data_IF_391307569228
#
_entry.id   IF_391307569228
#
_cell.length_a   1.000
_cell.length_b   1.000
_cell.length_c   1.000
_cell.angle_alpha   90.00
_cell.angle_beta   90.00
_cell.angle_gamma   90.00
#
_symmetry.space_group_name_H-M   'P 1'
#
loop_
_entity.id
_entity.type
_entity.pdbx_description
1 polymer ?
#
# COMPACT_ATOMS: atom_id res chain seq x y z
N UNK A 1 -11.32 14.13 16.59
CA UNK A 1 -12.40 13.36 15.84
C UNK A 1 -11.60 11.75 15.46
N UNK A 2 -12.37 10.86 15.88
CA UNK A 2 -12.16 9.44 15.25
C UNK A 2 -11.87 9.15 14.04
N UNK A 3 -12.18 9.55 13.00
CA UNK A 3 -12.32 9.53 11.56
C UNK A 3 -10.65 10.42 11.56
N UNK A 4 -10.04 11.25 11.82
CA UNK A 4 -8.94 11.93 11.69
C UNK A 4 -7.89 10.98 12.40
N UNK A 5 -8.03 10.62 13.60
CA UNK A 5 -7.09 9.31 14.05
C UNK A 5 -6.71 8.30 13.38
N UNK A 6 -8.19 7.68 12.72
CA UNK A 6 -7.89 6.82 11.87
C UNK A 6 -7.28 7.01 10.77
N UNK A 7 -7.12 8.00 10.31
CA UNK A 7 -6.50 8.10 9.02
C UNK A 7 -5.23 8.79 9.18
N UNK A 8 -4.93 9.54 10.28
CA UNK A 8 -3.52 9.40 10.83
C UNK A 8 -2.85 7.85 10.67
N UNK A 9 -3.41 7.12 11.51
CA UNK A 9 -2.79 5.67 11.73
C UNK A 9 -2.68 5.34 9.91
N UNK A 10 -3.30 5.53 9.48
CA UNK A 10 -3.57 4.84 8.35
C UNK A 10 -2.25 5.29 7.39
N UNK A 11 -2.04 6.58 7.29
CA UNK A 11 -1.06 7.29 6.94
C UNK A 11 0.37 6.73 7.33
N UNK A 12 0.72 6.51 8.68
CA UNK A 12 1.81 6.21 9.35
C UNK A 12 1.95 5.13 8.85
N UNK A 13 1.18 3.60 8.54
CA UNK A 13 0.88 2.49 7.81
C UNK A 13 1.80 2.68 6.65
N UNK A 14 0.76 3.23 6.02
CA UNK A 14 1.38 3.51 4.51
C UNK A 14 3.12 3.89 3.76
N UNK A 15 3.46 5.17 5.04
CA UNK A 15 4.39 5.24 4.94
C UNK A 15 5.50 4.69 5.23
N UNK A 16 5.38 3.41 6.65
CA UNK A 16 6.38 2.70 7.14
C UNK A 16 6.52 1.36 6.00
N UNK A 17 5.55 0.97 4.95
CA UNK A 17 5.68 0.42 3.96
C UNK A 17 6.14 0.37 3.12
N UNK A 18 6.27 1.86 2.97
CA UNK A 18 6.90 2.57 1.62
C UNK A 18 8.69 2.41 2.19
N UNK A 19 8.60 2.86 3.66
CA UNK A 19 10.01 3.29 3.68
C UNK A 19 10.98 2.30 3.96
N UNK A 20 9.89 0.76 3.96
CA UNK A 20 10.48 -0.84 4.52
C UNK A 20 10.73 -1.23 3.23
N UNK A 21 10.00 -0.52 2.46
CA UNK A 21 10.73 -1.32 0.74
C UNK A 21 11.62 -0.50 -0.38
N UNK A 22 12.26 0.34 0.89
CA UNK A 22 13.13 1.28 0.19
C UNK A 22 12.51 2.59 -0.41
N UNK A 23 11.35 2.83 -0.17
CA UNK A 23 11.05 4.33 -0.91
C UNK A 23 9.58 3.66 -2.25
N UNK A 24 8.87 4.45 -2.84
CA UNK A 24 7.68 3.94 -3.80
C UNK A 24 8.80 2.92 -5.03
N UNK A 25 9.95 3.18 -5.23
CA UNK A 25 10.46 2.37 -6.32
C UNK A 25 10.59 0.62 -5.61
N UNK A 26 10.72 0.75 -4.58
CA UNK A 26 10.71 -0.35 -3.40
C UNK A 26 9.48 -1.61 -3.67
N UNK A 27 8.72 -0.41 -3.39
CA UNK A 27 7.27 -1.03 -3.62
C UNK A 27 7.24 -1.47 -4.81
N UNK A 28 6.92 -0.60 -6.21
CA UNK A 28 7.03 -1.51 -7.31
C UNK A 28 8.13 -2.38 -7.72
N UNK A 29 9.23 -2.97 -7.42
CA UNK A 29 9.41 -3.89 -7.02
C UNK A 29 9.37 -5.20 -6.55
N UNK A 30 8.78 -4.40 -5.13
CA UNK A 30 7.88 -5.94 -4.66
C UNK A 30 6.98 -6.74 -5.38
N UNK A 31 5.84 -5.42 -5.88
CA UNK A 31 4.67 -5.94 -6.49
C UNK A 31 5.41 -6.81 -7.99
N UNK A 32 5.97 -6.04 -8.55
CA UNK A 32 6.40 -6.86 -10.00
C UNK A 32 7.27 -8.21 -9.62
N UNK A 33 8.20 -8.40 -8.44
CA UNK A 33 8.50 -9.93 -7.99
C UNK A 33 6.98 -10.87 -7.56
N UNK A 34 6.14 -9.88 -7.25
CA UNK A 34 4.96 -11.40 -6.95
C UNK A 34 4.54 -11.34 -8.37
N UNK A 35 4.44 -10.45 -9.28
CA UNK A 35 3.28 -10.98 -10.43
C UNK A 35 2.22 -9.77 -10.43
N UNK A 36 2.34 -8.87 -9.87
CA UNK A 36 1.33 -7.52 -9.77
C UNK A 36 1.91 -6.55 -10.35
N UNK A 37 2.92 -6.41 -10.65
CA UNK A 37 3.77 -5.40 -11.92
C UNK A 37 2.69 -4.51 -12.31
N UNK A 38 1.74 -5.36 -13.35
CA UNK A 38 0.91 -4.55 -13.89
C UNK A 38 -0.27 -3.49 -13.23
N UNK A 39 -1.01 -3.62 -12.04
CA UNK A 39 -1.63 -3.25 -11.01
C UNK A 39 -0.72 -2.16 -10.34
N UNK A 40 0.36 -1.88 -10.12
CA UNK A 40 1.05 -0.90 -9.36
C UNK A 40 1.12 -0.27 -10.42
N UNK A 41 1.43 -0.56 -11.54
CA UNK A 41 2.00 0.33 -12.32
C UNK A 41 0.86 1.33 -12.98
N UNK A 42 -0.48 0.79 -12.69
CA UNK A 42 -1.52 1.61 -13.23
C UNK A 42 -1.62 2.86 -11.82
N UNK A 43 -1.45 1.93 -10.47
CA UNK A 43 -1.25 3.93 -9.99
C UNK A 43 -0.30 4.43 -9.99
N UNK A 44 0.99 4.20 -10.57
CA UNK A 44 2.07 5.18 -11.14
C UNK A 44 1.47 6.19 -11.87
N UNK A 45 0.73 5.50 -13.43
CA UNK A 45 0.23 6.14 -14.22
C UNK A 45 -0.55 7.32 -13.96
N UNK A 46 -1.13 7.93 -15.19
CA UNK A 46 -1.99 8.75 -14.80
C UNK A 46 -3.51 8.68 -15.27
N UNK A 47 -3.57 6.92 -15.74
CA UNK A 47 -4.90 6.55 -16.40
C UNK A 47 -5.51 6.06 -15.18
N UNK A 48 -6.54 5.31 -14.83
CA UNK A 48 -7.58 5.12 -13.65
C UNK A 48 -6.29 3.52 -13.00
N UNK A 49 -6.69 3.99 -11.44
CA UNK A 49 -6.08 2.60 -11.07
C UNK A 49 -6.74 1.73 -10.99
N UNK A 50 -5.87 0.71 -11.16
CA UNK A 50 -6.62 -0.98 -10.97
C UNK A 50 -6.94 -1.04 -9.54
N UNK A 51 -8.20 -1.97 -9.09
CA UNK A 51 -8.54 -2.37 -7.66
C UNK A 51 -7.27 -3.69 -7.65
N UNK A 52 -7.01 -3.57 -6.04
CA UNK A 52 -6.21 -5.00 -5.73
C UNK A 52 -7.01 -5.47 -4.38
N UNK A 53 -7.15 -6.95 -4.36
CA UNK A 53 -7.99 -7.55 -3.74
C UNK A 53 -6.91 -7.81 -2.08
N UNK A 54 -7.41 -7.69 -0.46
CA UNK A 54 -6.62 -7.56 0.14
C UNK A 54 -5.77 -9.28 0.24
N UNK A 55 -6.58 -10.34 -0.48
CA UNK A 55 -5.58 -11.35 -0.38
C UNK A 55 -4.60 -10.89 -1.60
N UNK A 56 -4.66 -10.64 -2.49
CA UNK A 56 -3.33 -10.51 -3.21
C UNK A 56 -2.48 -9.27 -2.75
N UNK A 57 -2.90 -8.62 -1.78
CA UNK A 57 -2.28 -7.87 -1.05
C UNK A 57 -1.37 -8.23 -0.20
N UNK A 58 -1.86 -9.08 0.58
CA UNK A 58 -1.49 -10.87 1.63
C UNK A 58 -0.34 -10.95 0.92
N UNK A 59 -0.27 -11.49 -0.51
CA UNK A 59 0.81 -12.12 -1.26
C UNK A 59 1.58 -11.47 -1.19
N UNK A 60 1.67 -10.25 -2.12
CA UNK A 60 2.51 -8.95 -2.09
C UNK A 60 3.91 -9.11 -1.18
N UNK A 61 2.76 -8.16 -0.14
CA UNK A 61 3.60 -7.63 1.63
C UNK A 61 4.21 -9.22 2.62
N UNK A 62 3.49 -9.65 2.76
CA UNK A 62 4.12 -11.07 3.14
C UNK A 62 2.77 -11.13 4.77
N UNK A 63 2.98 -12.39 5.24
CA UNK A 63 2.32 -11.85 6.46
C UNK A 63 3.33 -11.50 7.98
N UNK A 64 4.27 -11.45 7.64
CA UNK A 64 5.28 -11.41 8.71
C UNK A 64 5.10 -9.85 9.01
N UNK A 65 5.46 -9.39 7.58
CA UNK A 65 5.21 -7.30 7.41
C UNK A 65 3.77 -7.01 8.34
N UNK A 66 2.68 -8.33 7.47
CA UNK A 66 1.35 -7.50 8.18
C UNK A 66 1.26 -7.80 9.44
N UNK A 67 1.25 -8.64 9.86
CA UNK A 67 1.18 -8.62 11.52
C UNK A 67 1.75 -7.49 12.42
N UNK A 68 2.84 -7.37 11.61
CA UNK A 68 3.50 -6.47 12.46
C UNK A 68 3.30 -4.60 11.98
N UNK A 69 2.71 -4.79 10.78
CA UNK A 69 2.24 -3.33 10.69
C UNK A 69 1.00 -3.21 11.83
N UNK A 70 -0.10 -4.40 11.34
CA UNK A 70 -1.02 -4.47 12.04
C UNK A 70 -1.07 -4.13 13.84
N UNK A 71 -0.05 -5.24 14.37
CA UNK A 71 0.17 -4.71 15.93
C UNK A 71 0.55 -3.19 16.08
N UNK A 72 1.14 -2.63 15.23
CA UNK A 72 1.60 -1.22 15.59
C UNK A 72 0.16 -0.12 14.99
N UNK A 73 -0.77 -0.10 14.45
CA UNK A 73 -1.93 0.19 13.92
C UNK A 73 -3.20 -0.01 15.18
N UNK A 74 -2.98 -1.05 15.76
CA UNK A 74 -3.78 -1.61 16.72
C UNK A 74 -4.85 -2.32 15.93
N UNK A 75 -4.97 -2.69 14.80
CA UNK A 75 -5.78 -3.46 13.98
C UNK A 75 -5.35 -4.97 13.81
N UNK A 76 -6.50 -5.41 13.56
CA UNK A 76 -6.45 -7.21 12.81
C UNK A 76 -5.46 -7.08 11.19
N UNK A 77 -4.93 -8.06 11.08
CA UNK A 77 -4.39 -8.55 9.78
C UNK A 77 -5.38 -8.33 8.76
N UNK A 78 -6.25 -8.96 8.44
CA UNK A 78 -7.54 -8.98 7.92
C UNK A 78 -8.30 -7.48 7.91
N UNK A 79 -8.57 -6.78 8.53
CA UNK A 79 -8.84 -4.95 8.91
C UNK A 79 -7.85 -4.29 7.58
N UNK A 80 -6.12 -4.77 8.79
CA UNK A 80 -5.09 -4.13 8.08
C UNK A 80 -4.67 -3.92 6.67
N UNK A 81 -5.30 -5.26 5.82
CA UNK A 81 -5.18 -5.50 4.67
C UNK A 81 -5.92 -4.94 4.01
N UNK A 82 -7.86 -4.82 4.40
CA UNK A 82 -8.71 -4.05 3.66
C UNK A 82 -8.79 -2.97 3.31
N UNK A 83 -7.96 -2.15 4.67
CA UNK A 83 -7.54 -1.01 4.49
C UNK A 83 -6.41 -0.22 3.59
N UNK A 84 -5.46 -1.47 3.81
CA UNK A 84 -4.49 -1.26 2.68
C UNK A 84 -4.58 -0.74 1.36
N UNK A 85 -5.75 -1.47 0.90
CA UNK A 85 -6.02 -2.66 -0.40
C UNK A 85 -6.72 -1.02 -0.68
N UNK A 86 -7.29 -0.39 0.11
CA UNK A 86 -8.45 0.54 -0.44
C UNK A 86 -7.66 1.89 -0.53
N UNK A 87 -6.59 1.87 0.67
CA UNK A 87 -5.53 3.57 0.40
C UNK A 87 -4.52 3.45 -0.73
N UNK A 88 -4.13 2.02 -0.56
CA UNK A 88 -2.76 1.83 -1.35
C UNK A 88 -2.22 2.71 -3.04
N UNK A 89 -3.62 2.33 -3.32
CA UNK A 89 -3.69 2.81 -4.72
C UNK A 89 -3.28 4.32 -5.34
N UNK A 90 -4.76 4.75 -4.14
CA UNK A 90 -4.46 6.45 -3.92
C UNK A 90 -3.01 6.72 -3.44
N UNK A 91 -2.67 6.83 -2.65
CA UNK A 91 -1.23 6.62 -1.45
C UNK A 91 -0.37 6.81 -3.11
N UNK A 92 -0.41 5.56 -3.60
CA UNK A 92 0.88 5.85 -4.71
C UNK A 92 0.27 6.82 -5.92
N UNK A 93 -0.61 6.78 -6.29
CA UNK A 93 -0.77 7.97 -7.43
C UNK A 93 -0.26 9.56 -7.11
N UNK A 94 -1.08 10.00 -5.82
CA UNK A 94 -0.66 10.94 -5.30
C UNK A 94 1.06 11.71 -5.52
N UNK A 95 1.92 10.68 -4.67
CA UNK A 95 3.52 10.57 -4.52
C UNK A 95 3.81 10.73 -6.26
N UNK A 96 2.86 10.44 -7.33
CA UNK A 96 3.45 9.90 -8.43
C UNK A 96 2.29 10.93 -9.53
N UNK A 97 1.75 12.19 -9.43
CA UNK A 97 0.95 12.27 -10.32
C UNK A 97 1.03 12.70 -11.38
N UNK A 98 2.33 12.72 -11.79
CA UNK A 98 2.77 12.60 -13.25
C UNK A 98 2.92 11.50 -14.24
N UNK A 99 3.06 10.13 -13.50
CA UNK A 99 3.94 9.25 -13.56
C UNK A 99 4.89 9.34 -13.59
N UNK A 100 5.62 9.74 -12.71
CA UNK A 100 7.06 9.56 -12.60
C UNK A 100 7.61 9.93 -10.62
N UNK A 101 8.25 8.47 -10.30
CA UNK A 101 8.57 7.81 -9.46
C UNK A 101 9.51 9.07 -8.84
N UNK A 102 9.73 9.75 -7.86
CA UNK A 102 10.13 10.75 -6.71
C UNK A 102 10.69 10.62 -5.92
#
# INVERSE_FOLDING_TARGET
MEFSAAWSTMVSVLNNVIEQHGGVQGVVDQFEKQGFGETIKSWVGTGANQPISPDQLHQVLGSAQLQALAAKAGLTVPELVKRLAQLLPEAIDKVTPNGVIS
#
